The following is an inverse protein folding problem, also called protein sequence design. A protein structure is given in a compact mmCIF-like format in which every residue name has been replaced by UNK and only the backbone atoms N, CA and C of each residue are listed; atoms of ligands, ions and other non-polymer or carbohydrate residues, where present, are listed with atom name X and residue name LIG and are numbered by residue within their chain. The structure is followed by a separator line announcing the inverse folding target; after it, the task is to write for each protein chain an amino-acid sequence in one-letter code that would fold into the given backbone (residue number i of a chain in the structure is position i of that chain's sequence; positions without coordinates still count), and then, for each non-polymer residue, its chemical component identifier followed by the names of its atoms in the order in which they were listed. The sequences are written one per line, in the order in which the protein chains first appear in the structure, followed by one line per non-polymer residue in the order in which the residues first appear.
data_IF_970261780508
#
_entry.id   IF_970261780508
#
_cell.length_a   1.000
_cell.length_b   1.000
_cell.length_c   1.000
_cell.angle_alpha   90.00
_cell.angle_beta   90.00
_cell.angle_gamma   90.00
#
_symmetry.space_group_name_H-M   'P 1'
#
loop_
_entity.id
_entity.type
_entity.pdbx_description
1 polymer ?
#
# COMPACT_ATOMS: atom_id res chain seq x y z
N UNK A 1 -34.78 12.83 27.32
CA UNK A 1 -34.49 13.75 26.37
C UNK A 1 -34.83 12.92 25.00
N UNK A 2 -36.11 13.65 24.03
CA UNK A 2 -36.47 13.42 23.03
C UNK A 2 -35.02 13.62 22.37
N UNK A 3 -35.25 12.41 21.56
CA UNK A 3 -33.70 12.35 20.77
C UNK A 3 -34.07 13.14 19.06
N UNK A 4 -33.15 13.06 17.95
CA UNK A 4 -33.50 13.90 16.84
C UNK A 4 -33.31 12.71 15.69
N UNK A 5 -35.12 12.75 15.63
CA UNK A 5 -35.58 11.07 15.28
C UNK A 5 -35.24 11.08 13.19
N UNK A 6 -35.28 12.39 13.00
CA UNK A 6 -34.86 13.10 11.40
C UNK A 6 -33.20 12.97 11.36
N UNK A 7 -32.24 12.88 12.66
CA UNK A 7 -31.15 13.17 11.97
C UNK A 7 -30.59 12.19 11.44
N UNK A 8 -30.12 11.84 9.88
CA UNK A 8 -29.54 11.01 9.00
C UNK A 8 -28.12 10.97 9.03
N UNK A 9 -27.40 12.39 8.96
CA UNK A 9 -25.97 12.58 8.80
C UNK A 9 -25.31 13.45 10.16
N UNK A 10 -24.52 13.22 10.78
CA UNK A 10 -24.09 13.69 11.55
C UNK A 10 -22.41 13.73 11.71
N UNK A 11 -21.63 15.66 11.27
CA UNK A 11 -20.45 15.61 10.88
C UNK A 11 -19.80 16.61 12.19
N UNK A 12 -19.07 15.84 12.52
CA UNK A 12 -18.44 17.17 14.14
C UNK A 12 -16.73 17.31 13.28
N UNK A 13 -16.71 18.60 13.06
CA UNK A 13 -15.58 18.74 12.45
C UNK A 13 -14.64 19.85 13.28
N UNK A 14 -13.45 19.59 13.94
CA UNK A 14 -12.40 20.46 14.21
C UNK A 14 -12.83 20.56 15.54
N UNK A 15 -14.06 20.42 16.47
CA UNK A 15 -14.79 20.25 17.43
C UNK A 15 -13.31 20.08 18.80
N UNK A 16 -12.43 20.99 18.83
CA UNK A 16 -11.30 21.56 19.76
C UNK A 16 -11.65 21.10 21.15
N UNK A 17 -12.65 21.50 21.89
CA UNK A 17 -12.89 21.35 23.20
C UNK A 17 -13.75 19.41 23.20
N UNK A 18 -14.14 18.94 22.34
CA UNK A 18 -14.88 17.55 22.36
C UNK A 18 -13.65 16.72 22.80
N UNK A 19 -13.96 15.90 23.59
CA UNK A 19 -13.40 14.69 24.94
C UNK A 19 -13.88 13.64 24.37
N UNK A 20 -15.02 13.78 24.67
CA UNK A 20 -16.23 12.67 24.67
C UNK A 20 -17.26 12.20 24.08
N UNK A 21 -16.93 11.59 22.83
CA UNK A 21 -18.34 11.09 21.49
C UNK A 21 -18.92 9.97 22.07
N UNK A 22 -20.34 10.45 22.50
CA UNK A 22 -21.23 8.97 22.69
C UNK A 22 -22.61 9.32 21.66
N UNK A 23 -22.39 8.14 20.72
CA UNK A 23 -23.80 8.51 19.69
C UNK A 23 -24.06 7.19 19.57
N UNK A 24 -25.72 7.29 20.28
CA UNK A 24 -26.42 6.20 20.46
C UNK A 24 -28.18 6.51 19.64
N UNK A 25 -28.26 4.96 19.33
CA UNK A 25 -29.77 4.49 19.11
C UNK A 25 -30.86 5.41 19.78
N UNK A 26 -30.87 5.55 21.03
CA UNK A 26 -31.54 6.35 22.01
C UNK A 26 -31.62 8.12 21.62
N UNK A 27 -30.56 8.47 21.30
CA UNK A 27 -30.18 9.75 20.66
C UNK A 27 -30.62 10.10 19.49
N UNK A 28 -30.30 9.18 18.33
CA UNK A 28 -30.96 9.34 17.09
C UNK A 28 -30.72 8.47 16.21
N UNK A 29 -32.01 7.89 16.49
CA UNK A 29 -32.45 6.42 15.72
C UNK A 29 -32.14 6.31 14.62
N UNK A 30 -32.42 7.98 13.49
CA UNK A 30 -32.49 7.47 12.20
C UNK A 30 -31.13 7.50 12.02
N UNK A 31 -29.97 7.65 12.24
CA UNK A 31 -28.55 7.80 11.91
C UNK A 31 -28.18 6.70 10.81
N UNK A 32 -27.59 7.39 9.76
CA UNK A 32 -26.88 6.40 8.81
C UNK A 32 -25.66 6.80 8.78
N UNK A 33 -25.21 7.95 8.63
CA UNK A 33 -23.56 8.63 8.39
C UNK A 33 -22.94 9.32 9.69
N UNK A 34 -21.91 9.18 10.09
CA UNK A 34 -21.21 9.39 10.89
C UNK A 34 -19.46 9.91 10.44
N UNK A 35 -19.42 11.31 10.86
CA UNK A 35 -18.51 11.36 10.27
C UNK A 35 -17.31 12.53 11.97
N UNK A 36 -16.46 12.59 11.98
CA UNK A 36 -15.41 12.95 12.48
C UNK A 36 -14.36 13.68 12.79
N UNK A 37 -13.68 14.86 12.43
CA UNK A 37 -12.61 14.95 11.94
C UNK A 37 -11.97 15.49 13.17
N UNK A 38 -10.57 15.39 13.77
CA UNK A 38 -9.80 16.13 14.90
C UNK A 38 -8.41 16.30 13.80
N UNK A 39 -8.22 17.24 13.83
CA UNK A 39 -6.33 17.29 13.19
C UNK A 39 -5.51 17.90 14.78
N UNK A 40 -6.02 18.56 15.74
CA UNK A 40 -5.51 18.78 17.15
C UNK A 40 -4.99 17.46 17.76
N UNK A 41 -3.94 17.13 17.82
CA UNK A 41 -4.02 15.82 19.01
C UNK A 41 -4.01 16.53 20.29
N UNK A 42 -5.51 16.01 21.25
CA UNK A 42 -5.38 15.73 22.60
C UNK A 42 -5.90 15.10 23.00
N UNK A 43 -4.93 14.76 24.37
CA UNK A 43 -4.49 13.29 25.32
C UNK A 43 -6.35 13.00 26.08
N UNK A 44 -6.61 11.92 25.86
CA UNK A 44 -7.71 11.47 26.25
C UNK A 44 -9.52 11.49 25.83
N UNK A 45 -9.26 11.70 24.62
CA UNK A 45 -10.20 11.48 23.29
C UNK A 45 -10.81 10.32 23.31
N UNK A 46 -12.35 10.09 23.82
CA UNK A 46 -12.98 8.75 23.34
C UNK A 46 -13.80 8.84 22.38
N UNK A 47 -14.38 8.25 21.81
CA UNK A 47 -15.61 7.79 20.94
C UNK A 47 -16.26 6.19 21.44
N UNK A 48 -17.49 6.62 21.13
CA UNK A 48 -18.27 5.49 21.41
C UNK A 48 -19.81 5.30 20.54
N UNK A 49 -19.55 4.75 19.79
CA UNK A 49 -20.57 4.52 18.84
C UNK A 49 -21.69 3.14 19.48
N UNK A 50 -22.74 3.41 19.31
CA UNK A 50 -23.76 2.11 19.32
C UNK A 50 -25.54 2.57 18.77
N UNK A 51 -25.34 3.16 17.66
CA UNK A 51 -26.19 3.18 15.95
C UNK A 51 -26.12 1.70 15.70
N UNK A 52 -27.00 0.51 15.38
CA UNK A 52 -26.90 -0.47 14.64
C UNK A 52 -27.23 -0.31 13.00
N UNK A 53 -28.14 1.04 13.06
CA UNK A 53 -28.26 1.57 12.03
C UNK A 53 -27.63 2.13 10.85
N UNK A 54 -26.41 2.54 11.35
CA UNK A 54 -25.13 3.34 10.42
C UNK A 54 -24.29 2.21 9.48
N UNK A 55 -24.61 2.85 8.25
CA UNK A 55 -24.38 2.83 7.04
C UNK A 55 -23.13 3.52 6.52
N UNK A 56 -22.37 4.00 7.30
CA UNK A 56 -21.09 4.63 6.79
C UNK A 56 -20.33 5.41 8.47
N UNK A 57 -19.26 5.22 8.08
CA UNK A 57 -18.43 5.68 9.52
C UNK A 57 -16.95 6.25 9.42
N UNK A 58 -16.73 7.52 9.47
CA UNK A 58 -15.69 8.52 9.17
C UNK A 58 -15.04 8.56 10.24
N UNK A 59 -13.89 8.72 10.98
CA UNK A 59 -13.05 9.03 12.00
C UNK A 59 -12.00 9.31 11.74
N UNK A 60 -11.43 10.70 12.46
CA UNK A 60 -10.17 10.81 11.86
C UNK A 60 -9.82 11.28 13.62
N UNK A 61 -8.40 11.39 13.48
CA UNK A 61 -7.75 11.92 14.79
C UNK A 61 -7.68 10.77 16.05
N UNK A 62 -6.84 11.09 17.22
CA UNK A 62 -6.31 10.47 17.77
C UNK A 62 -7.43 10.42 19.16
N UNK A 63 -8.41 9.33 18.47
CA UNK A 63 -9.90 9.14 19.41
C UNK A 63 -9.50 7.73 20.24
N UNK A 64 -9.70 6.93 20.82
CA UNK A 64 -9.94 6.23 21.72
C UNK A 64 -11.17 5.24 21.23
N UNK A 65 -11.24 4.57 20.25
CA UNK A 65 -12.24 3.70 19.98
C UNK A 65 -12.54 3.28 21.54
N UNK A 66 -13.84 2.98 21.62
CA UNK A 66 -14.38 2.13 22.92
C UNK A 66 -15.27 1.59 22.42
N UNK A 67 -15.80 0.12 22.36
CA UNK A 67 -16.59 -0.99 21.84
C UNK A 67 -17.40 -0.69 23.34
N UNK A 68 -18.98 -0.74 23.14
CA UNK A 68 -19.84 -1.40 24.61
C UNK A 68 -19.50 -2.60 23.70
N UNK A 69 -19.98 -3.52 24.63
CA UNK A 69 -20.73 -4.99 24.56
C UNK A 69 -21.86 -5.14 23.79
N UNK A 70 -22.46 -4.32 23.08
CA UNK A 70 -23.61 -4.83 22.33
C UNK A 70 -23.54 -5.70 21.54
N UNK A 71 -24.51 -6.73 21.14
CA UNK A 71 -24.95 -7.88 20.67
C UNK A 71 -25.06 -7.73 19.41
N UNK A 72 -25.44 -6.75 18.40
CA UNK A 72 -25.77 -6.10 17.05
C UNK A 72 -24.84 -5.14 16.70
N UNK A 73 -23.95 -4.78 16.86
CA UNK A 73 -23.09 -3.43 16.63
C UNK A 73 -23.27 -3.77 15.24
N UNK A 74 -23.48 -2.60 14.53
CA UNK A 74 -22.89 -1.81 13.05
C UNK A 74 -23.45 -2.95 12.13
N UNK A 75 -24.83 -3.53 11.91
CA UNK A 75 -25.27 -5.38 11.40
C UNK A 75 -25.63 -4.24 9.62
N UNK A 76 -25.79 -3.19 9.61
CA UNK A 76 -25.62 -2.05 8.41
C UNK A 76 -24.52 -1.32 8.11
N UNK A 77 -23.52 -1.69 8.28
CA UNK A 77 -22.26 -0.70 8.01
C UNK A 77 -21.78 -1.49 7.18
N UNK A 78 -21.61 -0.76 5.53
CA UNK A 78 -20.78 -0.96 4.63
C UNK A 78 -19.49 -0.39 4.75
N UNK A 79 -19.34 0.57 5.28
CA UNK A 79 -18.17 1.44 5.09
C UNK A 79 -17.58 1.63 6.48
N UNK A 80 -16.23 1.47 6.60
CA UNK A 80 -16.02 1.97 7.91
C UNK A 80 -14.40 2.77 7.54
N UNK A 81 -13.99 3.73 7.92
CA UNK A 81 -12.58 4.45 7.50
C UNK A 81 -12.30 4.70 8.89
N UNK A 82 -11.30 4.62 9.45
CA UNK A 82 -10.12 4.88 10.57
C UNK A 82 -8.52 5.70 10.23
N UNK A 83 -8.56 6.70 10.89
CA UNK A 83 -7.54 7.57 10.40
C UNK A 83 -6.79 8.22 11.79
N UNK A 84 -5.77 7.67 12.19
CA UNK A 84 -5.06 7.88 13.13
C UNK A 84 -5.94 7.37 14.94
N UNK A 85 -6.78 6.68 14.69
CA UNK A 85 -7.69 6.35 15.91
C UNK A 85 -6.83 4.95 16.70
N UNK A 86 -6.90 5.33 17.73
CA UNK A 86 -6.69 3.97 19.14
C UNK A 86 -7.27 3.12 19.41
N UNK A 87 -6.93 1.87 18.70
CA UNK A 87 -7.77 1.07 18.47
C UNK A 87 -7.47 -0.68 20.11
N UNK A 88 -8.46 -0.77 20.30
CA UNK A 88 -7.99 -1.72 21.84
C UNK A 88 -7.74 -3.28 21.07
N UNK A 89 -6.89 -3.99 21.03
CA UNK A 89 -6.89 -5.70 20.90
C UNK A 89 -8.29 -6.05 20.69
N UNK A 90 -9.83 -5.80 21.22
CA UNK A 90 -11.09 -6.35 21.48
C UNK A 90 -11.65 -5.82 20.18
N UNK A 91 -11.10 -4.42 19.90
CA UNK A 91 -11.98 -3.99 18.74
C UNK A 91 -11.33 -4.78 17.36
N UNK A 92 -10.84 -5.75 17.37
CA UNK A 92 -10.45 -6.84 15.93
C UNK A 92 -11.19 -7.69 15.41
N UNK A 93 -11.86 -8.02 17.12
CA UNK A 93 -13.09 -9.37 17.15
C UNK A 93 -14.54 -8.67 16.48
N UNK A 94 -14.70 -7.33 17.04
CA UNK A 94 -15.79 -6.16 16.06
C UNK A 94 -15.76 -5.91 14.69
N UNK A 95 -14.41 -5.89 14.48
CA UNK A 95 -14.01 -5.72 13.03
C UNK A 95 -14.33 -6.82 12.17
N UNK A 96 -14.08 -8.20 13.17
CA UNK A 96 -14.48 -9.38 12.50
C UNK A 96 -15.71 -10.01 12.32
N UNK A 97 -16.32 -10.07 13.16
CA UNK A 97 -17.31 -10.67 13.78
C UNK A 97 -18.89 -9.96 13.39
N UNK A 98 -18.19 -8.71 14.00
CA UNK A 98 -19.45 -7.75 14.65
C UNK A 98 -20.14 -6.76 13.12
N UNK A 99 -19.52 -6.43 11.95
CA UNK A 99 -19.89 -6.15 11.00
C UNK A 99 -20.25 -7.13 9.81
N UNK A 100 -20.97 -7.82 9.80
CA UNK A 100 -21.39 -8.68 8.77
C UNK A 100 -21.54 -8.18 7.06
N UNK A 101 -22.38 -6.17 6.97
CA UNK A 101 -22.22 -5.99 5.77
C UNK A 101 -21.15 -5.07 5.15
N UNK A 102 -20.43 -5.48 6.39
CA UNK A 102 -18.67 -4.31 5.79
C UNK A 102 -18.05 -4.41 4.65
N UNK A 103 -18.29 -3.72 3.60
CA UNK A 103 -17.75 -4.00 2.14
C UNK A 103 -16.51 -3.28 2.06
N UNK A 104 -16.29 -2.19 2.87
CA UNK A 104 -15.28 -1.28 2.84
C UNK A 104 -14.14 -1.01 3.89
N UNK A 105 -13.27 -1.18 4.12
CA UNK A 105 -12.79 -1.01 5.75
C UNK A 105 -11.27 0.04 5.31
N UNK A 106 -11.18 0.71 5.47
CA UNK A 106 -10.00 1.55 5.70
C UNK A 106 -9.07 1.75 7.46
N UNK A 107 -7.99 1.49 6.81
CA UNK A 107 -7.18 1.71 8.55
C UNK A 107 -5.96 2.34 8.15
N UNK A 108 -6.11 4.05 8.60
CA UNK A 108 -4.68 4.89 7.95
C UNK A 108 -3.77 5.32 9.58
N UNK A 109 -2.82 4.96 9.71
CA UNK A 109 -2.06 5.15 11.23
C UNK A 109 -2.69 5.15 12.19
N UNK A 110 -3.51 4.08 12.26
CA UNK A 110 -4.53 3.60 13.66
C UNK A 110 -3.30 2.86 14.91
N UNK A 111 -3.48 2.58 16.09
CA UNK A 111 -2.22 2.80 16.86
C UNK A 111 -3.10 1.70 18.15
N UNK A 112 -2.52 1.10 19.01
CA UNK A 112 -2.71 0.45 19.99
C UNK A 112 -2.83 -1.02 19.65
N UNK A 113 -2.23 -1.80 19.03
CA UNK A 113 -2.33 -2.61 18.67
C UNK A 113 -0.63 -3.20 17.86
N UNK A 114 0.19 -4.00 17.47
CA UNK A 114 1.13 -4.38 17.27
C UNK A 114 1.12 -5.56 15.90
N UNK A 115 0.20 -6.34 16.20
CA UNK A 115 -0.31 -7.53 15.33
C UNK A 115 -1.96 -6.89 14.52
N UNK A 116 -2.24 -6.98 12.93
CA UNK A 116 -3.54 -6.80 13.08
C UNK A 116 -3.91 -7.91 12.49
N UNK A 117 -4.89 -8.57 12.71
CA UNK A 117 -6.09 -9.83 11.98
C UNK A 117 -6.83 -9.42 11.40
N UNK A 118 -7.62 -9.67 10.65
CA UNK A 118 -8.93 -9.65 10.27
C UNK A 118 -9.39 -10.93 9.63
N UNK A 119 -10.20 -11.43 9.70
CA UNK A 119 -11.29 -12.67 9.57
C UNK A 119 -12.73 -11.82 8.76
N UNK A 120 -13.02 -11.49 7.76
CA UNK A 120 -14.11 -11.01 7.26
C UNK A 120 -14.44 -11.85 6.12
N UNK A 121 -16.19 -12.28 6.03
CA UNK A 121 -16.42 -12.79 4.65
C UNK A 121 -17.13 -11.12 3.79
N UNK A 122 -16.94 -10.23 4.65
CA UNK A 122 -17.92 -9.20 3.61
C UNK A 122 -17.03 -8.50 3.07
N UNK A 123 -15.74 -8.05 3.52
CA UNK A 123 -15.04 -6.97 2.97
C UNK A 123 -14.49 -7.11 1.51
N UNK A 124 -15.11 -6.38 0.15
CA UNK A 124 -14.55 -6.62 -0.50
C UNK A 124 -13.20 -5.25 -1.15
N UNK A 125 -13.44 -4.18 -0.04
CA UNK A 125 -11.99 -3.54 -0.33
C UNK A 125 -11.44 -3.33 0.91
N UNK A 126 -9.85 -3.35 1.15
CA UNK A 126 -9.26 -3.15 2.93
C UNK A 126 -8.05 -2.58 2.42
N UNK A 127 -8.63 -0.94 3.04
CA UNK A 127 -7.09 -0.69 2.55
C UNK A 127 -6.32 -0.32 4.02
N UNK A 128 -4.82 -0.47 4.28
CA UNK A 128 -4.37 -0.70 5.40
C UNK A 128 -2.98 0.26 5.34
N UNK A 129 -2.69 1.32 6.24
CA UNK A 129 -1.25 2.44 5.90
C UNK A 129 -0.84 2.44 7.32
N UNK A 130 0.27 2.11 7.32
CA UNK A 130 1.23 2.37 8.73
C UNK A 130 2.85 3.09 7.92
N UNK A 131 2.21 3.96 7.56
CA UNK A 131 3.20 5.22 7.30
C UNK A 131 3.95 5.71 8.75
N UNK A 132 2.96 5.89 9.66
CA UNK A 132 3.61 6.91 11.07
C UNK A 132 3.94 5.69 12.01
N UNK A 133 3.12 4.63 12.24
CA UNK A 133 2.87 3.66 12.92
C UNK A 133 3.15 2.15 12.53
N UNK A 134 4.20 1.65 12.87
CA UNK A 134 4.43 0.05 12.00
C UNK A 134 3.87 -1.17 12.86
N UNK A 135 3.24 -1.95 12.10
CA UNK A 135 2.98 -3.14 11.94
C UNK A 135 4.16 -4.11 12.53
N UNK A 136 4.02 -5.10 13.37
CA UNK A 136 4.99 -5.78 13.42
C UNK A 136 4.54 -7.75 12.77
N UNK A 137 2.82 -7.37 12.86
CA UNK A 137 2.12 -8.49 12.20
C UNK A 137 1.18 -8.47 11.56
N UNK A 138 0.84 -8.72 10.24
CA UNK A 138 -0.44 -8.89 9.68
C UNK A 138 -1.04 -10.15 9.03
N UNK A 139 -2.33 -10.46 10.00
CA UNK A 139 -2.87 -11.63 9.18
C UNK A 139 -4.10 -11.34 8.67
N UNK A 140 -4.26 -11.69 7.43
CA UNK A 140 -5.77 -11.09 6.86
C UNK A 140 -6.44 -12.68 5.70
N UNK A 141 -7.42 -12.95 6.54
CA UNK A 141 -9.01 -13.90 5.97
C UNK A 141 -9.93 -12.98 5.49
N UNK A 142 -10.34 -13.04 4.15
CA UNK A 142 -10.80 -12.53 3.41
C UNK A 142 -10.91 -12.84 1.90
N UNK A 143 -12.32 -14.14 1.96
CA UNK A 143 -12.39 -14.66 0.75
C UNK A 143 -12.70 -13.66 -0.41
N UNK A 144 -13.80 -12.96 0.03
CA UNK A 144 -14.48 -11.87 -0.60
C UNK A 144 -13.96 -11.00 -1.36
N UNK A 145 -12.66 -10.53 -0.94
CA UNK A 145 -11.82 -9.33 -1.49
C UNK A 145 -11.37 -9.34 -2.90
N UNK A 146 -11.51 -7.70 -2.81
CA UNK A 146 -11.75 -7.56 -4.85
C UNK A 146 -10.52 -6.29 -4.71
N UNK A 147 -10.33 -5.80 -3.86
CA UNK A 147 -8.97 -4.58 -3.76
C UNK A 147 -8.44 -4.62 -2.89
N UNK A 148 -7.23 -4.66 -2.75
CA UNK A 148 -6.67 -4.22 -1.04
C UNK A 148 -5.54 -3.50 -1.92
N UNK A 149 -5.03 -2.69 -0.79
CA UNK A 149 -3.97 -1.52 -0.36
C UNK A 149 -3.30 -1.27 0.74
N UNK A 150 -2.27 -1.43 0.23
CA UNK A 150 -0.68 -1.41 1.47
C UNK A 150 -0.47 -0.24 1.35
N UNK A 151 -0.04 0.46 2.32
CA UNK A 151 0.60 2.02 2.36
C UNK A 151 1.95 1.26 3.36
N UNK A 152 2.88 1.52 3.36
CA UNK A 152 4.25 1.44 4.43
C UNK A 152 5.34 3.00 4.25
N UNK A 153 5.83 2.71 5.29
CA UNK A 153 7.51 3.09 4.96
C UNK A 153 8.01 1.77 5.02
N UNK A 154 9.25 2.07 4.16
CA UNK A 154 10.16 1.10 3.48
C UNK A 154 10.55 0.28 4.98
N UNK A 155 11.51 1.01 6.03
CA UNK A 155 11.63 0.55 6.91
C UNK A 155 10.58 -0.58 7.91
N UNK A 156 9.46 -0.25 7.11
CA UNK A 156 8.51 -0.69 8.36
C UNK A 156 7.36 -0.84 7.34
N UNK A 157 8.20 -2.29 7.13
CA UNK A 157 7.16 -3.66 6.59
C UNK A 157 7.24 -4.53 7.83
N UNK A 158 5.83 -5.00 7.91
CA UNK A 158 5.60 -6.16 8.84
C UNK A 158 6.57 -7.58 9.02
N UNK A 159 7.07 -7.96 10.00
CA UNK A 159 7.78 -9.13 10.02
C UNK A 159 7.09 -10.26 10.03
N UNK A 160 5.53 -10.05 10.01
CA UNK A 160 4.81 -11.83 9.38
C UNK A 160 3.67 -10.58 8.78
N UNK A 161 3.36 -11.74 7.56
CA UNK A 161 2.24 -10.82 6.85
C UNK A 161 1.44 -12.02 6.04
N UNK A 162 0.25 -12.04 6.10
CA UNK A 162 -0.19 -13.27 5.16
C UNK A 162 -1.59 -13.13 4.62
N UNK A 163 -1.86 -13.33 3.55
CA UNK A 163 -3.40 -13.22 2.79
C UNK A 163 -3.66 -14.19 2.52
N UNK A 164 -5.18 -14.53 2.51
CA UNK A 164 -6.00 -15.68 2.32
C UNK A 164 -7.20 -14.94 1.96
N UNK A 165 -7.63 -15.21 0.38
CA UNK A 165 -9.15 -14.96 -0.23
C UNK A 165 -8.78 -16.38 -0.73
N UNK A 166 -10.46 -17.10 -0.67
CA UNK A 166 -10.51 -17.94 -1.57
C UNK A 166 -11.31 -17.43 -3.10
N UNK A 167 -11.37 -16.07 -3.42
CA UNK A 167 -12.10 -15.91 -4.68
C UNK A 167 -11.57 -16.26 -5.83
N UNK A 168 -12.66 -17.21 -6.40
CA UNK A 168 -11.86 -17.00 -8.07
C UNK A 168 -12.21 -15.61 -9.22
N UNK A 169 -12.52 -14.48 -8.94
CA UNK A 169 -12.46 -13.74 -9.34
C UNK A 169 -10.93 -13.00 -9.48
N UNK A 170 -10.75 -12.20 -10.14
CA UNK A 170 -9.32 -11.89 -10.32
C UNK A 170 -9.79 -10.69 -9.24
N UNK A 171 -8.62 -10.32 -8.37
CA UNK A 171 -8.66 -9.63 -7.17
C UNK A 171 -6.93 -8.75 -7.64
N UNK A 172 -6.96 -7.30 -7.08
CA UNK A 172 -5.92 -6.49 -7.12
C UNK A 172 -5.48 -6.11 -6.12
N UNK A 173 -3.98 -5.84 -6.28
CA UNK A 173 -3.76 -5.79 -4.76
C UNK A 173 -2.55 -4.49 -5.37
N UNK A 174 -2.91 -3.34 -4.58
CA UNK A 174 -1.82 -1.84 -4.67
C UNK A 174 -0.78 -2.03 -3.75
N UNK A 175 0.55 -1.53 -3.38
CA UNK A 175 1.24 -1.57 -2.38
C UNK A 175 1.97 -0.57 -2.56
N UNK A 176 1.78 0.64 -2.18
CA UNK A 176 2.80 1.49 -2.23
C UNK A 176 4.04 1.92 -0.73
N UNK A 177 5.05 1.50 -0.97
CA UNK A 177 6.08 1.59 0.28
C UNK A 177 6.77 2.88 -0.15
N UNK A 178 7.55 3.40 0.52
CA UNK A 178 8.28 4.71 0.40
C UNK A 178 8.76 5.21 1.36
N UNK A 179 10.29 5.25 1.37
CA UNK A 179 11.93 5.78 2.26
C UNK A 179 11.63 7.49 2.23
N UNK A 180 11.68 7.70 4.18
CA UNK A 180 12.23 9.28 4.07
C UNK A 180 14.30 9.61 4.11
N UNK A 181 13.99 10.98 3.97
CA UNK A 181 15.63 10.79 3.44
C UNK A 181 16.56 10.61 4.89
N UNK A 182 15.92 10.37 6.03
CA UNK A 182 16.69 10.40 7.51
C UNK A 182 16.47 8.89 8.00
N UNK A 183 16.38 7.98 7.10
CA UNK A 183 16.21 6.74 7.30
C UNK A 183 17.62 5.56 7.48
N UNK A 184 18.31 6.04 8.80
CA UNK A 184 19.56 5.60 8.77
C UNK A 184 19.96 4.51 8.75
N UNK A 185 18.90 3.47 9.32
CA UNK A 185 19.09 2.74 9.73
C UNK A 185 18.38 1.04 8.31
N UNK A 186 17.88 1.78 7.42
CA UNK A 186 17.97 0.96 6.02
C UNK A 186 18.66 0.12 6.06
N UNK A 187 18.47 -1.35 6.43
CA UNK A 187 19.09 -2.26 5.75
C UNK A 187 18.29 -2.85 4.72
N UNK A 188 18.60 -2.59 3.15
CA UNK A 188 18.00 -3.01 1.69
C UNK A 188 18.37 -4.68 1.89
N UNK A 189 18.93 -5.45 2.22
CA UNK A 189 19.05 -6.86 2.47
C UNK A 189 17.58 -7.39 3.26
N UNK A 190 17.45 -7.06 4.44
CA UNK A 190 16.28 -7.19 5.10
C UNK A 190 15.12 -6.84 4.56
N UNK A 191 14.74 -5.75 3.76
CA UNK A 191 13.89 -4.90 2.95
C UNK A 191 13.47 -6.02 2.23
N UNK A 192 14.73 -6.83 0.87
CA UNK A 192 14.30 -7.49 0.40
C UNK A 192 13.65 -8.43 0.42
N UNK A 193 14.17 -9.15 1.49
CA UNK A 193 13.49 -10.17 2.34
C UNK A 193 11.90 -10.14 3.03
N UNK A 194 12.00 -8.56 3.42
CA UNK A 194 10.27 -8.60 3.79
C UNK A 194 9.27 -8.15 2.60
N UNK A 195 9.91 -7.54 1.59
CA UNK A 195 9.30 -7.49 0.72
C UNK A 195 8.54 -8.54 -0.44
N UNK A 196 9.93 -9.61 -0.59
CA UNK A 196 9.63 -10.94 -1.08
C UNK A 196 8.38 -11.73 -0.43
N UNK A 197 8.46 -11.68 0.90
CA UNK A 197 8.00 -11.89 1.63
C UNK A 197 5.83 -11.87 1.76
N UNK A 198 6.24 -10.22 1.55
CA UNK A 198 4.70 -9.65 1.36
C UNK A 198 4.25 -9.49 -0.10
N UNK A 199 5.05 -9.65 -0.58
CA UNK A 199 4.26 -9.82 -2.21
C UNK A 199 4.06 -11.62 -2.05
N UNK A 200 4.56 -12.33 -1.96
CA UNK A 200 4.35 -13.91 -1.79
C UNK A 200 3.01 -14.13 -1.54
N UNK A 201 2.91 -13.23 -0.23
CA UNK A 201 1.32 -13.29 0.43
C UNK A 201 0.01 -12.87 -0.79
N UNK A 202 0.65 -12.20 -1.56
CA UNK A 202 -0.25 -11.44 -2.49
C UNK A 202 -0.13 -12.16 -3.79
N UNK A 203 0.70 -13.24 -4.02
CA UNK A 203 0.97 -13.76 -5.32
C UNK A 203 -0.43 -13.59 -6.43
N UNK A 204 -1.95 -14.30 -5.46
CA UNK A 204 -2.98 -14.71 -5.75
C UNK A 204 -3.70 -13.66 -6.44
N UNK A 205 -2.96 -12.38 -6.32
CA UNK A 205 -3.92 -11.36 -6.95
C UNK A 205 -2.73 -10.48 -8.29
N UNK A 206 -3.39 -9.48 -8.71
CA UNK A 206 -3.03 -8.66 -9.84
C UNK A 206 -2.38 -7.76 -8.95
N UNK A 207 -0.79 -7.76 -9.08
CA UNK A 207 -0.12 -6.76 -8.05
C UNK A 207 0.35 -6.02 -8.41
N UNK A 208 0.17 -4.58 -7.88
CA UNK A 208 0.53 -3.17 -8.50
C UNK A 208 2.14 -2.44 -7.81
N UNK A 209 2.92 -2.34 -7.45
CA UNK A 209 4.13 -1.44 -6.56
C UNK A 209 4.47 -0.52 -6.70
N UNK A 210 4.41 0.49 -5.96
CA UNK A 210 5.15 1.38 -6.02
C UNK A 210 6.38 1.71 -5.24
N UNK A 211 7.35 2.33 -5.85
CA UNK A 211 8.04 2.39 -4.53
C UNK A 211 8.81 4.18 -5.18
N UNK A 212 8.38 4.33 -3.81
CA UNK A 212 9.49 5.86 -3.92
C UNK A 212 10.47 5.59 -2.57
N UNK A 213 11.90 5.88 -3.28
CA UNK A 213 13.07 5.56 -2.49
C UNK A 213 13.81 7.21 -2.35
N UNK A 214 13.62 7.76 -1.73
CA UNK A 214 13.96 9.50 -1.49
C UNK A 214 15.31 8.79 0.28
N UNK A 215 15.36 7.58 0.39
CA UNK A 215 16.16 7.10 2.20
C UNK A 215 16.92 6.32 1.20
N UNK A 216 17.93 5.78 2.57
CA UNK A 216 18.52 4.44 2.53
C UNK A 216 20.10 5.01 1.72
N UNK A 217 21.01 4.43 1.98
CA UNK A 217 22.55 4.08 1.69
C UNK A 217 23.12 4.63 0.18
N UNK A 218 24.23 4.84 -0.05
CA UNK A 218 24.85 5.32 -1.33
C UNK A 218 25.16 4.41 -2.22
N UNK A 219 25.07 3.22 -1.48
CA UNK A 219 25.66 2.21 -2.48
C UNK A 219 24.43 1.03 -1.85
N UNK A 220 23.85 -0.30 -2.81
CA UNK A 220 23.06 -0.93 -2.31
C UNK A 220 24.46 -2.25 -2.54
N UNK A 221 24.89 -2.58 -1.30
CA UNK A 221 25.56 -4.16 -1.36
C UNK A 221 24.60 -5.20 -1.82
N UNK A 222 24.36 -6.08 -3.03
CA UNK A 222 23.95 -6.48 -3.88
C UNK A 222 24.57 -7.59 -2.93
N UNK A 223 23.69 -8.53 -2.16
CA UNK A 223 23.61 -9.78 -1.18
C UNK A 223 23.14 -10.60 -2.13
N UNK A 224 23.68 -12.25 -2.24
CA UNK A 224 23.21 -13.58 -2.44
C UNK A 224 22.19 -13.57 -1.73
N UNK A 225 21.96 -13.44 -0.64
CA UNK A 225 20.71 -14.04 0.12
C UNK A 225 19.76 -14.44 -0.28
N UNK A 226 19.10 -13.91 -1.33
CA UNK A 226 17.69 -14.14 -2.23
C UNK A 226 17.90 -15.30 -2.86
N UNK A 227 18.85 -15.99 -3.15
CA UNK A 227 19.12 -16.80 -4.57
C UNK A 227 18.38 -18.32 -4.79
N UNK A 228 17.54 -18.61 -3.47
CA UNK A 228 16.68 -19.96 -3.83
C UNK A 228 15.56 -19.78 -3.93
N UNK A 229 14.56 -18.94 -4.27
CA UNK A 229 13.13 -19.00 -4.43
C UNK A 229 13.06 -18.12 -5.53
N UNK A 230 12.16 -18.26 -6.57
CA UNK A 230 11.54 -17.65 -8.16
C UNK A 230 11.02 -16.46 -7.20
N UNK A 231 11.35 -15.57 -7.94
CA UNK A 231 11.04 -13.89 -8.13
C UNK A 231 9.04 -14.07 -7.90
N UNK A 232 8.43 -13.15 -7.67
CA UNK A 232 7.64 -13.40 -7.63
C UNK A 232 6.79 -12.24 -8.53
N UNK A 233 5.76 -12.90 -9.32
CA UNK A 233 5.44 -11.71 -10.65
C UNK A 233 4.67 -10.63 -10.36
N UNK A 234 4.89 -9.82 -10.62
CA UNK A 234 4.42 -8.12 -10.42
C UNK A 234 3.71 -7.73 -11.63
N UNK A 235 2.37 -7.23 -11.93
CA UNK A 235 1.77 -7.19 -12.93
C UNK A 235 2.51 -5.24 -13.38
N UNK A 236 2.52 -4.44 -12.08
CA UNK A 236 3.16 -3.11 -12.54
C UNK A 236 3.99 -2.92 -11.43
N UNK A 237 5.08 -2.42 -11.85
CA UNK A 237 6.28 -1.49 -11.06
C UNK A 237 6.31 -0.18 -11.45
N UNK A 238 6.11 0.96 -10.35
CA UNK A 238 5.83 2.15 -10.37
C UNK A 238 7.25 2.48 -9.48
N UNK A 239 8.40 3.05 -9.90
CA UNK A 239 9.72 3.42 -9.31
C UNK A 239 9.86 4.71 -9.13
N UNK A 240 10.16 5.61 -8.17
CA UNK A 240 10.49 7.16 -7.98
C UNK A 240 11.78 7.45 -7.10
N UNK A 241 12.27 8.35 -7.30
CA UNK A 241 13.40 8.56 -6.22
C UNK A 241 13.87 10.34 -6.56
N UNK A 242 14.00 11.06 -5.55
CA UNK A 242 14.10 12.54 -5.82
C UNK A 242 15.72 12.80 -4.82
N UNK A 243 15.98 11.51 -4.59
CA UNK A 243 17.60 11.55 -4.73
C UNK A 243 18.36 11.09 -5.87
N UNK A 244 19.65 11.82 -6.40
CA UNK A 244 20.22 11.61 -7.45
C UNK A 244 21.11 10.25 -6.74
N UNK A 245 20.87 9.38 -7.56
CA UNK A 245 21.35 8.25 -7.40
C UNK A 245 22.48 7.86 -8.99
N UNK A 246 23.47 6.99 -8.35
CA UNK A 246 24.87 7.05 -8.95
C UNK A 246 24.57 5.37 -9.80
N UNK A 247 24.35 5.74 -11.32
CA UNK A 247 24.49 4.40 -12.23
C UNK A 247 24.64 2.97 -11.17
N UNK A 248 25.56 2.84 -10.51
CA UNK A 248 26.07 1.43 -9.53
C UNK A 248 25.07 1.31 -8.95
N UNK A 249 24.17 2.63 -7.82
CA UNK A 249 23.38 2.42 -7.04
C UNK A 249 22.16 1.76 -7.98
N UNK A 250 21.31 1.92 -8.78
CA UNK A 250 20.44 1.58 -9.69
C UNK A 250 20.37 0.15 -9.75
N UNK A 251 21.92 -0.36 -10.26
CA UNK A 251 22.45 -1.69 -10.86
C UNK A 251 22.00 -2.37 -9.88
N UNK A 252 22.83 -1.92 -8.76
CA UNK A 252 22.40 -3.01 -7.41
C UNK A 252 21.39 -3.08 -7.16
N UNK A 253 20.36 -1.54 -6.87
CA UNK A 253 18.90 -1.92 -6.38
C UNK A 253 18.00 -2.68 -7.36
N UNK A 254 18.27 -2.40 -8.52
CA UNK A 254 17.20 -3.39 -9.79
C UNK A 254 17.66 -4.82 -9.59
N UNK A 255 18.87 -5.13 -9.91
CA UNK A 255 19.39 -6.23 -9.33
C UNK A 255 18.94 -7.04 -8.30
N UNK A 256 18.61 -6.42 -7.13
CA UNK A 256 18.19 -6.79 -6.05
C UNK A 256 16.39 -6.61 -5.80
N UNK A 257 15.80 -6.07 -6.70
CA UNK A 257 14.40 -5.74 -6.28
C UNK A 257 14.01 -7.15 -7.67
N UNK A 258 14.49 -7.15 -8.51
CA UNK A 258 14.02 -8.13 -9.54
C UNK A 258 14.86 -9.83 -9.08
N UNK A 259 15.35 -10.13 -8.19
CA UNK A 259 15.82 -11.15 -7.59
C UNK A 259 14.51 -11.33 -6.83
N UNK A 260 13.73 -9.81 -6.14
CA UNK A 260 12.41 -10.14 -5.21
C UNK A 260 11.35 -10.61 -6.31
N UNK A 261 10.91 -9.45 -7.45
CA UNK A 261 9.95 -9.54 -8.48
C UNK A 261 9.98 -9.35 -9.43
N UNK A 262 9.50 -10.01 -10.32
CA UNK A 262 9.45 -9.95 -11.93
C UNK A 262 8.16 -8.88 -12.93
N UNK A 263 8.43 -7.49 -12.96
CA UNK A 263 7.32 -6.97 -12.81
C UNK A 263 7.38 -7.21 -14.75
N UNK A 264 6.15 -7.05 -15.25
CA UNK A 264 5.93 -6.93 -16.42
C UNK A 264 5.58 -5.67 -17.07
N UNK A 265 5.31 -4.75 -16.29
CA UNK A 265 5.28 -3.23 -17.06
C UNK A 265 5.89 -2.63 -15.36
N UNK A 266 7.13 -1.51 -16.12
CA UNK A 266 7.74 -0.56 -15.43
C UNK A 266 6.94 0.97 -15.99
N UNK A 267 6.68 1.79 -15.12
CA UNK A 267 6.09 2.78 -15.45
C UNK A 267 7.61 4.04 -14.58
N UNK A 268 7.23 5.39 -14.75
CA UNK A 268 8.12 6.35 -14.15
C UNK A 268 8.89 7.23 -15.33
N UNK A 269 8.13 7.20 -16.31
CA UNK A 269 8.67 8.39 -17.17
C UNK A 269 8.50 9.54 -16.65
N UNK A 270 9.76 10.33 -16.87
CA UNK A 270 9.99 12.07 -16.01
C UNK A 270 9.22 12.90 -17.68
N UNK A 271 8.09 13.34 -16.78
CA UNK A 271 7.79 14.73 -17.15
C UNK A 271 8.82 15.84 -17.78
N UNK A 272 8.58 16.12 -18.83
CA UNK A 272 9.95 17.53 -19.43
C UNK A 272 9.30 18.62 -19.66
N UNK A 273 8.08 18.69 -20.11
CA UNK A 273 6.96 19.44 -20.47
C UNK A 273 5.72 19.35 -20.35
N UNK A 274 5.12 20.10 -19.72
CA UNK A 274 3.66 20.19 -19.15
C UNK A 274 2.57 20.56 -20.70
N UNK A 275 2.59 21.14 -21.09
CA UNK A 275 1.89 21.47 -22.20
C UNK A 275 1.60 20.56 -23.34
N UNK A 276 2.89 19.94 -23.50
CA UNK A 276 2.61 19.05 -24.44
C UNK A 276 2.70 17.61 -23.78
N UNK A 277 2.52 17.52 -22.76
CA UNK A 277 2.57 16.34 -21.52
C UNK A 277 3.53 15.07 -22.32
N UNK A 278 5.27 15.76 -22.90
CA UNK A 278 6.08 14.68 -23.45
C UNK A 278 7.03 14.20 -22.02
N UNK A 279 7.33 12.85 -21.74
CA UNK A 279 7.82 12.17 -20.88
C UNK A 279 9.18 12.12 -21.52
N UNK A 280 10.40 11.90 -20.92
CA UNK A 280 11.43 10.65 -20.94
C UNK A 280 11.56 9.33 -20.25
N UNK A 281 12.19 8.61 -20.42
CA UNK A 281 12.77 7.75 -19.81
C UNK A 281 13.17 8.15 -18.29
N UNK A 282 12.56 7.48 -17.09
CA UNK A 282 13.51 7.74 -15.71
C UNK A 282 15.03 7.32 -15.94
N UNK A 283 16.10 7.61 -15.21
CA UNK A 283 17.55 7.39 -14.78
C UNK A 283 17.31 5.56 -14.57
N UNK A 284 15.85 5.32 -13.72
CA UNK A 284 15.47 3.85 -13.30
C UNK A 284 15.15 2.91 -14.88
N UNK A 285 14.70 3.27 -15.87
CA UNK A 285 14.15 2.89 -17.37
C UNK A 285 15.61 3.11 -17.55
N UNK A 286 16.18 3.68 -17.70
CA UNK A 286 17.17 4.00 -18.55
C UNK A 286 18.40 2.55 -17.89
N UNK A 287 18.90 2.84 -16.71
CA UNK A 287 19.44 1.76 -16.30
C UNK A 287 19.02 0.24 -16.42
N UNK A 288 17.74 0.12 -16.39
CA UNK A 288 17.63 -1.59 -16.93
C UNK A 288 17.69 -1.50 -18.46
N UNK A 289 17.56 -0.60 -19.63
CA UNK A 289 17.60 -1.02 -20.89
C UNK A 289 19.51 -0.86 -20.86
N UNK A 290 20.25 -0.19 -20.24
CA UNK A 290 21.63 -0.12 -20.19
C UNK A 290 22.18 -1.38 -19.64
N UNK A 291 21.59 -1.89 -18.42
CA UNK A 291 22.04 -3.26 -18.09
C UNK A 291 21.89 -4.25 -19.29
N UNK A 292 20.75 -4.17 -19.62
CA UNK A 292 20.53 -5.73 -20.81
C UNK A 292 21.80 -5.57 -22.22
N UNK A 293 22.46 -4.15 -22.35
CA UNK A 293 23.08 -4.30 -23.56
C UNK A 293 24.39 -4.71 -22.92
N UNK A 294 25.13 -4.64 -21.64
CA UNK A 294 26.03 -5.70 -21.57
C UNK A 294 26.33 -6.93 -20.97
N UNK A 295 25.34 -7.32 -21.68
CA UNK A 295 25.23 -8.74 -21.70
C UNK A 295 26.71 -10.08 -21.33
N UNK A 296 28.32 -9.22 -21.49
CA UNK A 296 28.76 -10.13 -21.59
C UNK A 296 29.97 -10.21 -20.28
N UNK A 297 29.67 -9.52 -19.19
CA UNK A 297 30.61 -9.17 -18.04
C UNK A 297 29.52 -9.52 -16.68
N UNK A 298 28.93 -9.21 -16.46
CA UNK A 298 27.90 -9.24 -15.29
C UNK A 298 26.52 -8.62 -15.19
N UNK A 299 25.74 -9.48 -14.23
CA UNK A 299 25.52 -10.76 -13.92
C UNK A 299 24.10 -11.21 -14.12
N UNK A 300 24.05 -12.19 -13.99
CA UNK A 300 22.74 -13.64 -14.01
C UNK A 300 21.29 -13.62 -14.37
N UNK A 301 20.86 -12.03 -13.93
CA UNK A 301 18.97 -12.10 -14.25
C UNK A 301 19.03 -11.45 -15.80
N UNK A 302 19.55 -10.72 -16.29
CA UNK A 302 19.52 -9.75 -17.44
C UNK A 302 19.93 -10.41 -18.68
N UNK A 303 20.94 -11.56 -18.37
CA UNK A 303 21.09 -12.56 -19.45
C UNK A 303 20.16 -13.70 -19.69
N UNK A 304 19.65 -14.21 -18.58
CA UNK A 304 19.06 -15.26 -18.40
C UNK A 304 17.46 -15.50 -18.88
N UNK A 305 17.21 -14.33 -17.74
CA UNK A 305 15.35 -14.16 -17.33
C UNK A 305 15.09 -13.87 -18.31
N UNK A 306 15.29 -11.87 -18.94
CA UNK A 306 14.78 -11.06 -19.50
C UNK A 306 14.87 -11.76 -20.93
N UNK A 307 13.50 -12.02 -21.55
CA UNK A 307 13.29 -12.12 -23.11
C UNK A 307 13.38 -10.78 -23.96
N UNK A 308 12.36 -10.26 -23.51
CA UNK A 308 12.46 -9.00 -24.49
C UNK A 308 12.17 -7.53 -23.42
N UNK A 309 12.32 -6.42 -24.15
CA UNK A 309 11.82 -5.09 -23.68
C UNK A 309 11.43 -4.34 -24.83
N UNK A 310 10.01 -4.09 -24.51
CA UNK A 310 9.08 -3.20 -25.37
C UNK A 310 8.72 -2.00 -24.52
N UNK A 311 9.09 -0.34 -25.53
CA UNK A 311 9.21 0.84 -25.04
C UNK A 311 8.05 1.69 -26.07
N UNK A 312 7.04 1.79 -24.76
CA UNK A 312 5.85 2.07 -25.51
C UNK A 312 5.02 1.16 -26.75
N UNK A 313 5.06 0.01 -26.54
CA UNK A 313 4.55 -0.99 -27.51
C UNK A 313 6.20 -1.29 -28.65
N UNK A 314 7.11 -0.33 -28.58
CA UNK A 314 7.90 -0.63 -29.84
C UNK A 314 8.96 -1.65 -29.13
N UNK A 315 9.37 -2.56 -29.80
CA UNK A 315 10.69 -3.33 -29.29
C UNK A 315 11.94 -2.72 -29.26
N UNK A 316 12.53 -3.11 -28.43
CA UNK A 316 13.74 -1.85 -28.27
C UNK A 316 15.01 -2.26 -29.12
N UNK A 317 15.22 -1.61 -30.12
CA UNK A 317 16.56 -2.06 -30.55
C UNK A 317 17.77 -1.25 -30.08
N UNK A 318 19.02 -2.04 -30.22
CA UNK A 318 20.00 -1.57 -28.96
C UNK A 318 20.94 -0.66 -29.71
N UNK A 319 19.97 0.43 -30.41
CA UNK A 319 20.90 0.86 -31.12
C UNK A 319 21.18 3.02 -30.45
N UNK A 320 22.16 3.48 -30.09
CA UNK A 320 22.47 4.60 -29.77
C UNK A 320 21.99 4.90 -28.13
N UNK A 321 22.78 4.99 -27.00
CA UNK A 321 22.44 4.96 -26.36
C UNK A 321 22.01 6.81 -25.90
N UNK A 322 22.76 7.34 -26.34
CA UNK A 322 22.74 9.00 -26.49
C UNK A 322 21.23 9.50 -26.66
N UNK A 323 20.62 8.44 -28.16
CA UNK A 323 19.12 8.62 -28.67
C UNK A 323 18.10 8.12 -27.13
N UNK A 324 18.46 7.12 -26.86
CA UNK A 324 17.46 7.08 -25.72
C UNK A 324 16.95 7.96 -25.09
N UNK A 325 18.41 7.93 -24.09
CA UNK A 325 18.71 9.16 -23.08
C UNK A 325 17.48 10.40 -23.09
N UNK A 326 17.56 10.70 -24.70
CA UNK A 326 17.12 12.01 -25.21
C UNK A 326 15.72 12.00 -25.79
N UNK A 327 15.32 10.86 -26.25
CA UNK A 327 13.92 11.05 -27.30
C UNK A 327 13.16 10.78 -25.91
N UNK A 328 12.04 11.90 -26.58
CA UNK A 328 10.78 12.58 -25.56
C UNK A 328 9.71 11.14 -25.91
N UNK A 329 8.67 10.96 -25.00
CA UNK A 329 7.48 10.55 -26.12
C UNK A 329 6.25 11.47 -25.63
N UNK A 330 5.31 11.09 -25.99
CA UNK A 330 3.90 11.73 -25.74
C UNK A 330 3.29 11.24 -25.17
N UNK A 331 3.00 11.16 -24.21
CA UNK A 331 1.75 10.80 -22.62
C UNK A 331 3.10 9.86 -21.81
N UNK A 332 2.22 9.04 -21.22
CA UNK A 332 2.69 8.50 -19.78
C UNK A 332 4.03 7.26 -20.37
N UNK A 333 5.24 7.17 -20.15
CA UNK A 333 5.71 5.83 -20.83
C UNK A 333 6.01 4.73 -19.94
N UNK A 334 5.81 3.96 -20.07
CA UNK A 334 6.35 2.18 -19.84
C UNK A 334 7.34 1.44 -20.52
N UNK A 335 7.99 0.61 -20.00
CA UNK A 335 8.92 -0.66 -20.19
C UNK A 335 7.63 -1.81 -19.94
N UNK A 336 7.50 -2.69 -20.93
CA UNK A 336 7.00 -3.84 -20.85
C UNK A 336 8.00 -5.32 -21.07
N UNK A 337 7.98 -5.64 -20.14
CA UNK A 337 9.10 -6.84 -20.04
C UNK A 337 8.68 -8.19 -20.06
N UNK A 338 9.08 -9.39 -20.56
CA UNK A 338 8.75 -10.12 -21.37
C UNK A 338 9.53 -11.28 -20.92
N UNK A 339 9.63 -11.93 -19.78
CA UNK A 339 10.51 -12.46 -18.68
C UNK A 339 10.34 -13.99 -19.65
N UNK A 340 11.36 -15.02 -19.37
CA UNK A 340 11.30 -16.34 -19.76
C UNK A 340 10.64 -17.39 -18.74
N UNK A 341 10.05 -18.04 -18.95
CA UNK A 341 9.52 -19.34 -17.71
C UNK A 341 9.98 -20.30 -17.43
#
# INVERSE_FOLDING_TARGET
MLGCPLLRRLVLDNCCELRNVRVSEAASPGLKHFELYAYNWVEGRSIEIDVPNLETVYVRGAWIWSHRQSTFLFSRLTSLSLYSVILSSESFDLLSFGCPTLESLTLGDCSGFEEFYLASDSVESLHISTRNIPLKGVTICSPNNLDFMFTARIPQLPDTFSFTTTNSKEWYSNVFLSSCEDDPDFNVNLWFLELRRLLKALSGSRISLSLQMDGGPQDVPCSDVLADEPPVVVWSLNFSTRKCRTASWNLGFTNGLFRVCRPSLVWGGRLVSESGRKYRLSEFQLNMLLANKNFRTEPYFWGNDLEQVHVDGQLVQWTDQSELRNKTYDGEIWLDLKWRC
#
